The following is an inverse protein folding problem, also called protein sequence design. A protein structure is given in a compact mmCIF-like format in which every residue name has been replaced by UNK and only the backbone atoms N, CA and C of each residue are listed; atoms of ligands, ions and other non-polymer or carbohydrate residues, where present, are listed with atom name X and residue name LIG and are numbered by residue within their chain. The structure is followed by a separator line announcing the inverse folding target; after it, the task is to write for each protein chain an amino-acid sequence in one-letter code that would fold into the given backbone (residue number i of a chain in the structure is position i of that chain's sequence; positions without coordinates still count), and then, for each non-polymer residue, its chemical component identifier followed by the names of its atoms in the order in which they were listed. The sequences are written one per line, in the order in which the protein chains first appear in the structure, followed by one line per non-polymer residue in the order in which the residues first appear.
data_IF_697484555616
#
_entry.id   IF_697484555616
#
_cell.length_a   1.000
_cell.length_b   1.000
_cell.length_c   1.000
_cell.angle_alpha   90.00
_cell.angle_beta   90.00
_cell.angle_gamma   90.00
#
_symmetry.space_group_name_H-M   'P 1'
#
loop_
_entity.id
_entity.type
_entity.pdbx_description
1 polymer ?
#
# COMPACT_ATOMS: atom_id res chain seq x y z
N UNK A 1 -2.19 -1.81 16.68
CA UNK A 1 -3.04 -1.17 15.61
C UNK A 1 -1.76 -1.21 14.29
N UNK A 2 -3.01 -2.55 13.32
CA UNK A 2 -1.88 -2.54 12.57
C UNK A 2 -1.21 -1.61 11.42
N UNK A 3 -0.64 -2.64 10.16
CA UNK A 3 -0.37 -1.63 9.37
C UNK A 3 -1.02 -1.50 8.56
N UNK A 4 -2.50 -1.85 8.15
CA UNK A 4 -3.78 -2.09 7.58
C UNK A 4 -4.62 -0.96 8.11
N UNK A 5 -4.23 -1.27 9.38
CA UNK A 5 -5.62 -0.23 10.16
C UNK A 5 -4.72 1.67 10.25
N UNK A 6 -3.24 1.57 9.69
CA UNK A 6 -2.88 2.97 9.84
C UNK A 6 -3.19 3.50 8.34
N UNK A 7 -3.04 2.23 7.37
CA UNK A 7 -3.81 2.80 5.99
C UNK A 7 -4.91 3.13 5.94
N UNK A 8 -5.57 2.58 6.49
CA UNK A 8 -7.29 3.23 6.38
C UNK A 8 -7.41 3.93 6.90
N UNK A 9 -7.34 4.34 8.40
CA UNK A 9 -6.92 5.78 8.84
C UNK A 9 -6.42 6.89 8.50
N UNK A 10 -5.43 6.70 7.10
CA UNK A 10 -4.99 7.49 6.64
C UNK A 10 -6.09 7.71 5.00
N UNK A 11 -7.07 7.02 4.88
CA UNK A 11 -7.82 7.16 2.97
C UNK A 11 -8.86 7.95 4.11
N UNK A 12 -9.51 7.37 5.39
CA UNK A 12 -10.30 8.31 6.08
C UNK A 12 -10.04 10.06 6.29
N UNK A 13 -8.69 9.63 6.37
CA UNK A 13 -8.44 11.71 6.65
C UNK A 13 -8.47 12.22 4.97
N UNK A 14 -8.14 11.33 4.21
CA UNK A 14 -7.91 12.15 3.06
C UNK A 14 -9.66 12.37 2.75
N UNK A 15 -10.44 11.72 2.71
CA UNK A 15 -11.78 11.77 2.37
C UNK A 15 -12.26 13.39 3.65
N UNK A 16 -11.97 13.21 4.58
CA UNK A 16 -12.33 14.36 5.45
C UNK A 16 -11.64 15.34 4.80
N UNK A 17 -10.21 15.66 4.39
CA UNK A 17 -9.71 16.78 3.41
C UNK A 17 -10.42 16.92 2.40
N UNK A 18 -10.45 15.92 1.68
CA UNK A 18 -11.17 16.20 0.51
C UNK A 18 -12.80 17.20 0.52
N UNK A 19 -13.54 16.52 1.32
CA UNK A 19 -14.90 17.02 1.76
C UNK A 19 -14.73 18.56 2.18
N UNK A 20 -13.56 18.81 3.04
CA UNK A 20 -13.15 20.26 3.38
C UNK A 20 -12.72 21.30 2.23
N UNK A 21 -12.09 20.67 1.19
CA UNK A 21 -12.03 21.12 -0.23
C UNK A 21 -13.23 21.68 -0.69
N UNK A 22 -13.81 20.43 -0.89
CA UNK A 22 -15.48 21.14 -1.60
C UNK A 22 -16.09 21.91 -1.16
N UNK A 23 -16.10 21.64 0.23
CA UNK A 23 -17.04 22.97 0.62
C UNK A 23 -16.15 24.37 0.50
N UNK A 24 -15.07 24.59 0.28
CA UNK A 24 -14.40 25.28 0.03
C UNK A 24 -14.53 25.68 -1.37
N UNK A 25 -14.63 25.10 -2.16
CA UNK A 25 -14.98 25.47 -3.63
C UNK A 25 -16.06 25.80 -4.21
N UNK A 26 -17.24 25.19 -3.24
CA UNK A 26 -18.41 25.74 -3.44
C UNK A 26 -18.43 27.03 -2.96
N UNK A 27 -18.16 27.22 -1.68
CA UNK A 27 -18.23 28.75 -1.19
C UNK A 27 -17.54 29.87 -1.79
N UNK A 28 -16.51 29.80 -2.69
CA UNK A 28 -16.02 30.45 -3.54
C UNK A 28 -16.79 30.47 -4.90
N UNK A 29 -17.05 29.96 -5.26
CA UNK A 29 -18.12 29.52 -6.26
C UNK A 29 -19.12 30.65 -6.06
N UNK A 30 -20.11 30.17 -4.78
CA UNK A 30 -21.13 30.75 -4.63
C UNK A 30 -20.58 32.62 -4.12
N UNK A 31 -19.73 32.70 -3.78
CA UNK A 31 -19.13 34.45 -3.67
C UNK A 31 -18.69 34.74 -4.73
N UNK A 32 -18.41 34.30 -5.88
CA UNK A 32 -18.30 34.56 -7.44
C UNK A 32 -19.97 34.75 -8.47
N UNK A 33 -20.69 33.91 -8.01
CA UNK A 33 -21.94 33.89 -8.22
C UNK A 33 -22.38 35.17 -8.15
N UNK A 34 -22.30 35.62 -6.54
CA UNK A 34 -23.10 36.59 -5.78
C UNK A 34 -22.66 37.68 -6.40
N UNK A 35 -21.55 38.31 -6.66
CA UNK A 35 -21.06 39.34 -7.69
C UNK A 35 -21.38 39.14 -9.30
N UNK A 36 -21.76 38.67 -9.84
CA UNK A 36 -21.84 38.10 -11.16
C UNK A 36 -23.41 38.67 -10.92
N UNK A 37 -24.45 37.69 -10.48
CA UNK A 37 -25.25 38.44 -10.02
C UNK A 37 -25.75 39.85 -9.92
N UNK A 38 -24.85 40.26 -9.60
CA UNK A 38 -25.18 41.80 -9.57
C UNK A 38 -24.79 42.48 -10.43
N UNK A 39 -23.93 41.79 -11.93
CA UNK A 39 -24.17 42.79 -13.49
C UNK A 39 -24.82 42.10 -14.54
N UNK A 40 -25.82 42.98 -14.65
CA UNK A 40 -26.90 42.23 -16.13
C UNK A 40 -26.08 42.01 -17.14
N UNK A 41 -26.95 40.42 -17.90
CA UNK A 41 -26.16 39.98 -18.69
C UNK A 41 -25.88 40.86 -20.01
N UNK A 42 -24.74 40.65 -20.32
CA UNK A 42 -24.12 41.43 -21.74
C UNK A 42 -24.13 42.79 -21.54
N UNK A 43 -23.97 43.42 -19.91
CA UNK A 43 -23.26 44.75 -19.94
C UNK A 43 -22.29 44.81 -20.24
N UNK A 44 -21.83 45.98 -21.22
CA UNK A 44 -20.34 46.10 -21.76
C UNK A 44 -20.11 46.87 -20.45
N UNK A 45 -18.46 46.91 -20.66
CA UNK A 45 -17.83 48.20 -20.07
C UNK A 45 -17.74 49.12 -20.42
N UNK A 46 -18.41 50.40 -19.57
CA UNK A 46 -18.54 51.65 -20.53
C UNK A 46 -17.23 52.40 -19.88
N UNK A 47 -16.26 52.17 -21.26
CA UNK A 47 -15.32 52.94 -21.05
C UNK A 47 -15.26 54.37 -20.93
N UNK A 48 -14.05 54.91 -19.57
CA UNK A 48 -14.44 56.33 -19.61
C UNK A 48 -15.57 56.93 -18.41
N UNK A 49 -16.09 56.08 -18.10
CA UNK A 49 -17.57 56.06 -17.48
C UNK A 49 -16.65 56.02 -15.85
N UNK A 50 -17.32 56.45 -14.92
CA UNK A 50 -17.17 56.70 -13.30
C UNK A 50 -17.38 54.96 -13.15
N UNK A 51 -18.09 54.18 -13.28
CA UNK A 51 -18.32 52.68 -13.02
C UNK A 51 -17.23 51.93 -13.36
N UNK A 52 -16.91 52.20 -14.64
CA UNK A 52 -15.52 51.67 -14.83
C UNK A 52 -14.59 50.72 -14.39
N UNK A 53 -13.91 51.40 -13.39
CA UNK A 53 -13.14 50.53 -12.56
C UNK A 53 -13.59 49.65 -11.84
N UNK A 54 -14.77 50.10 -11.14
CA UNK A 54 -15.47 48.86 -10.25
C UNK A 54 -16.02 47.79 -10.75
N UNK A 55 -16.47 48.16 -11.90
CA UNK A 55 -17.00 47.04 -13.38
C UNK A 55 -15.61 45.94 -13.18
N UNK A 56 -14.81 46.80 -13.95
CA UNK A 56 -13.46 45.79 -13.73
C UNK A 56 -12.88 45.22 -12.70
N UNK A 57 -12.83 45.40 -11.52
CA UNK A 57 -12.78 44.87 -10.13
C UNK A 57 -13.59 43.71 -10.13
N UNK A 58 -15.03 44.29 -10.28
CA UNK A 58 -15.46 42.98 -10.21
C UNK A 58 -15.84 41.50 -11.06
N UNK A 59 -15.84 41.78 -12.33
CA UNK A 59 -14.98 40.73 -13.56
C UNK A 59 -13.74 39.93 -13.11
N UNK A 60 -12.67 41.04 -12.68
CA UNK A 60 -11.56 40.10 -11.96
C UNK A 60 -12.13 39.44 -10.71
N UNK A 61 -12.27 39.78 -9.32
CA UNK A 61 -13.22 39.12 -8.62
C UNK A 61 -14.26 37.55 -8.97
N UNK A 62 -14.77 38.06 -9.56
CA UNK A 62 -15.57 36.37 -10.43
C UNK A 62 -14.12 35.64 -10.76
N UNK A 63 -13.65 36.34 -11.81
CA UNK A 63 -12.41 35.07 -12.35
C UNK A 63 -11.69 34.54 -11.21
N UNK A 64 -11.11 35.30 -10.50
CA UNK A 64 -10.55 34.90 -9.31
C UNK A 64 -10.94 34.01 -8.30
N UNK A 65 -12.29 34.33 -7.80
CA UNK A 65 -13.28 33.31 -7.49
C UNK A 65 -13.16 32.23 -7.83
N UNK A 66 -13.68 32.23 -9.60
CA UNK A 66 -13.99 30.81 -10.00
C UNK A 66 -12.45 30.22 -10.28
N UNK A 67 -11.59 30.43 -10.12
CA UNK A 67 -10.35 30.11 -10.18
C UNK A 67 -9.66 29.38 -8.95
N UNK A 68 -10.17 29.79 -8.33
CA UNK A 68 -10.05 29.33 -6.29
C UNK A 68 -11.21 28.21 -6.20
N UNK A 69 -11.94 28.46 -6.82
CA UNK A 69 -13.11 27.24 -6.75
C UNK A 69 -12.72 26.04 -7.60
N UNK A 70 -12.11 25.97 -8.90
CA UNK A 70 -11.51 24.91 -9.78
C UNK A 70 -10.23 24.31 -8.89
N UNK A 71 -9.54 25.05 -8.48
CA UNK A 71 -8.34 24.69 -7.64
C UNK A 71 -8.55 24.14 -6.17
N UNK A 72 -9.88 24.14 -5.77
CA UNK A 72 -10.14 23.51 -4.43
C UNK A 72 -10.84 21.70 -5.04
N UNK A 73 -11.59 22.16 -5.72
CA UNK A 73 -12.08 21.20 -6.68
C UNK A 73 -11.01 19.99 -7.17
N UNK A 74 -10.09 20.68 -8.02
CA UNK A 74 -9.21 19.51 -8.00
C UNK A 74 -8.09 19.05 -6.92
N UNK A 75 -8.08 19.87 -5.51
CA UNK A 75 -7.22 19.24 -4.79
C UNK A 75 -8.29 17.82 -4.07
N UNK A 76 -9.26 18.17 -3.98
CA UNK A 76 -10.47 17.57 -3.46
C UNK A 76 -10.43 15.68 -4.38
N UNK A 77 -10.19 16.09 -5.49
CA UNK A 77 -10.26 15.30 -6.39
C UNK A 77 -9.00 14.08 -5.80
N UNK A 78 -8.31 15.02 -6.27
CA UNK A 78 -6.50 14.12 -6.37
C UNK A 78 -6.77 13.77 -4.64
N UNK A 79 -7.30 14.31 -3.28
CA UNK A 79 -7.47 13.78 -2.07
C UNK A 79 -8.26 12.55 -1.97
N UNK A 80 -9.25 12.45 -2.48
CA UNK A 80 -10.67 10.98 -2.89
C UNK A 80 -9.76 9.73 -3.80
N UNK A 81 -8.92 10.40 -5.03
CA UNK A 81 -8.73 9.61 -5.87
C UNK A 81 -7.71 8.77 -4.95
N UNK A 82 -6.56 9.59 -4.30
CA UNK A 82 -5.50 9.00 -3.15
C UNK A 82 -5.83 8.19 -1.86
N UNK A 83 -7.27 8.45 -1.71
CA UNK A 83 -8.11 7.38 -0.35
C UNK A 83 -8.51 6.02 -1.80
N UNK A 84 -9.14 5.83 -2.56
CA UNK A 84 -9.50 5.16 -3.64
C UNK A 84 -8.27 4.20 -3.59
N UNK A 85 -7.32 4.89 -4.01
CA UNK A 85 -6.19 3.99 -4.75
C UNK A 85 -5.38 3.25 -3.11
N UNK A 86 -5.81 3.72 -2.11
CA UNK A 86 -5.13 3.19 -0.64
C UNK A 86 -6.03 2.32 0.02
N UNK A 87 -7.45 2.26 -0.89
CA UNK A 87 -8.74 1.16 -0.55
C UNK A 87 -8.38 -0.01 -1.48
N UNK A 88 -8.11 0.04 -2.56
CA UNK A 88 -8.03 -0.62 -3.57
C UNK A 88 -6.75 -1.86 -2.99
N UNK A 89 -5.69 -1.09 -2.63
CA UNK A 89 -4.19 -1.43 -2.54
C UNK A 89 -4.98 -2.91 -1.09
N UNK A 90 -5.09 -2.17 -0.44
CA UNK A 90 -6.06 -2.47 1.38
C UNK A 90 -7.08 -3.95 0.58
N UNK A 91 -7.47 -3.60 -0.20
CA UNK A 91 -8.47 -4.94 -0.90
C UNK A 91 -7.35 -6.37 -1.41
N UNK A 92 -6.33 -5.67 -1.87
CA UNK A 92 -5.32 -6.85 -2.42
C UNK A 92 -4.30 -6.88 -2.08
N UNK A 93 -3.92 -6.61 -0.83
CA UNK A 93 -2.70 -6.61 -0.55
C UNK A 93 -3.09 -7.46 0.84
N UNK A 94 -1.67 -8.60 1.03
CA UNK A 94 -1.69 -9.67 2.46
C UNK A 94 -0.64 -8.70 3.04
N UNK A 95 -0.58 -8.14 4.35
CA UNK A 95 0.18 -7.24 5.39
C UNK A 95 0.93 -8.64 6.08
N UNK A 96 2.22 -8.51 6.76
CA UNK A 96 2.84 -9.41 6.79
C UNK A 96 1.92 -9.41 9.02
N UNK A 97 1.54 -8.41 9.09
CA UNK A 97 0.96 -8.09 10.51
C UNK A 97 -0.69 -8.07 10.72
N UNK A 98 -1.07 -9.08 9.29
CA UNK A 98 -2.56 -9.49 9.12
C UNK A 98 -2.84 -10.24 10.15
N UNK A 99 -3.79 -10.77 10.82
CA UNK A 99 -4.08 -11.78 11.66
C UNK A 99 -4.18 -13.15 10.93
N UNK A 100 -4.53 -12.95 9.89
CA UNK A 100 -4.99 -13.70 8.64
C UNK A 100 -4.14 -13.94 7.58
N UNK A 101 -2.65 -13.41 7.84
CA UNK A 101 -1.60 -13.23 6.84
C UNK A 101 -1.24 -15.01 6.36
N UNK A 102 -0.82 -15.37 7.12
CA UNK A 102 -0.80 -17.17 6.65
C UNK A 102 -1.27 -17.75 5.74
N UNK A 103 -3.48 -17.95 6.28
CA UNK A 103 -4.29 -18.46 5.59
C UNK A 103 -4.29 -18.03 4.66
N UNK A 104 -4.65 -16.16 4.45
CA UNK A 104 -4.81 -15.50 3.04
C UNK A 104 -3.56 -15.45 1.84
N UNK A 105 -2.25 -16.01 2.26
CA UNK A 105 -1.36 -16.49 1.47
C UNK A 105 -1.25 -17.48 0.85
N UNK A 106 -1.85 -18.94 2.36
CA UNK A 106 -1.52 -20.13 1.39
C UNK A 106 -2.74 -20.36 0.25
N UNK A 107 -4.17 -19.61 0.57
CA UNK A 107 -5.02 -19.20 -0.44
C UNK A 107 -4.75 -18.84 -1.81
N UNK A 108 -3.88 -17.78 -1.50
CA UNK A 108 -3.21 -17.12 -3.08
C UNK A 108 -2.11 -17.90 -3.56
N UNK A 109 -1.70 -18.35 -2.89
CA UNK A 109 -0.16 -19.60 -3.73
C UNK A 109 -1.56 -20.19 -4.29
N UNK A 110 -2.37 -21.27 -3.48
CA UNK A 110 -3.43 -22.75 -3.99
C UNK A 110 -3.66 -21.97 -5.60
N UNK A 111 -4.02 -20.76 -5.32
CA UNK A 111 -5.26 -20.16 -6.65
C UNK A 111 -3.97 -19.72 -7.73
N UNK A 112 -2.70 -19.51 -7.53
CA UNK A 112 -1.93 -19.42 -8.61
C UNK A 112 -1.45 -20.77 -9.32
N UNK A 113 -1.24 -21.62 -8.51
CA UNK A 113 -0.96 -22.89 -9.02
C UNK A 113 -2.06 -23.55 -9.92
N UNK A 114 -3.32 -23.41 -9.61
CA UNK A 114 -4.83 -23.69 -10.12
C UNK A 114 -4.49 -22.82 -11.54
N UNK A 115 -4.28 -21.78 -11.75
CA UNK A 115 -4.37 -21.06 -12.95
C UNK A 115 -2.87 -21.26 -13.35
N UNK A 116 -1.77 -21.24 -12.81
CA UNK A 116 -0.39 -22.34 -13.56
C UNK A 116 -0.90 -23.66 -14.61
N UNK A 117 -1.80 -24.39 -13.41
CA UNK A 117 -2.05 -25.37 -13.95
C UNK A 117 -3.43 -25.74 -15.48
N UNK A 118 -4.00 -24.61 -15.29
CA UNK A 118 -4.91 -24.26 -16.42
C UNK A 118 -4.39 -23.97 -17.61
N UNK A 119 -3.32 -22.89 -17.39
CA UNK A 119 -2.22 -22.45 -18.85
C UNK A 119 -1.89 -23.93 -19.32
N UNK A 120 -1.52 -24.28 -18.41
CA UNK A 120 -0.28 -25.76 -18.83
C UNK A 120 -1.52 -26.54 -20.13
N UNK A 121 -2.36 -26.60 -19.50
CA UNK A 121 -3.54 -27.46 -20.16
C UNK A 121 -3.76 -27.40 -21.20
N UNK A 122 -4.50 -26.14 -20.77
CA UNK A 122 -4.86 -25.35 -22.24
C UNK A 122 -3.81 -25.32 -23.44
N UNK A 123 -2.73 -24.91 -22.82
CA UNK A 123 -1.45 -25.14 -24.22
C UNK A 123 -1.32 -26.77 -24.40
N UNK A 124 -1.38 -27.35 -23.77
CA UNK A 124 -1.10 -28.71 -24.16
C UNK A 124 -2.06 -29.98 -24.80
N UNK A 125 -3.68 -28.79 -24.55
CA UNK A 125 -4.55 -29.17 -25.40
C UNK A 125 -4.78 -28.50 -26.87
N UNK A 126 -3.91 -27.40 -27.41
CA UNK A 126 -4.26 -26.33 -28.30
C UNK A 126 -3.02 -27.33 -28.88
N UNK A 127 -2.13 -27.66 -28.58
CA UNK A 127 -0.94 -28.25 -29.17
C UNK A 127 -1.21 -30.03 -29.80
N UNK A 128 -2.19 -30.59 -29.10
CA UNK A 128 -2.80 -31.38 -29.42
C UNK A 128 -3.79 -31.68 -30.96
N UNK A 129 -4.68 -30.50 -30.73
CA UNK A 129 -5.29 -30.20 -31.63
C UNK A 129 -4.96 -29.77 -32.90
N UNK A 130 -4.02 -29.06 -32.58
CA UNK A 130 -3.12 -27.99 -33.76
C UNK A 130 -1.77 -28.56 -34.30
N UNK A 131 -1.52 -29.63 -34.22
CA UNK A 131 -0.37 -30.50 -34.23
C UNK A 131 0.65 -30.11 -35.65
N UNK A 132 -0.55 -30.50 -36.58
CA UNK A 132 0.15 -30.54 -38.12
C UNK A 132 0.72 -29.33 -38.28
N UNK A 133 -0.68 -27.92 -38.19
CA UNK A 133 -0.26 -26.44 -38.51
C UNK A 133 1.10 -26.23 -37.75
N UNK A 134 1.17 -26.45 -36.07
CA UNK A 134 2.27 -26.24 -35.23
C UNK A 134 4.15 -27.10 -35.82
N UNK A 135 3.41 -28.28 -36.55
CA UNK A 135 5.06 -28.63 -37.21
C UNK A 135 5.51 -27.76 -38.27
N UNK A 136 4.88 -26.88 -39.24
CA UNK A 136 5.11 -26.11 -40.14
C UNK A 136 5.55 -25.19 -39.49
N UNK A 137 5.51 -24.37 -38.73
CA UNK A 137 5.77 -23.44 -37.51
C UNK A 137 7.20 -23.43 -37.57
N UNK A 138 7.97 -22.55 -37.25
CA UNK A 138 9.50 -22.16 -36.69
C UNK A 138 8.84 -22.04 -34.89
N UNK A 139 9.92 -21.92 -34.35
CA UNK A 139 10.23 -22.60 -32.97
C UNK A 139 9.65 -21.43 -32.09
N UNK A 140 9.97 -19.75 -32.51
CA UNK A 140 9.33 -18.27 -32.27
C UNK A 140 7.64 -18.48 -32.45
N UNK A 141 7.27 -19.09 -33.71
CA UNK A 141 5.81 -18.74 -34.11
C UNK A 141 5.32 -19.98 -33.65
N UNK A 142 5.72 -21.03 -33.38
CA UNK A 142 4.95 -22.02 -32.04
C UNK A 142 4.74 -21.09 -31.07
N UNK A 143 5.58 -20.84 -29.91
CA UNK A 143 5.51 -20.14 -29.12
C UNK A 143 4.40 -18.75 -29.12
N UNK A 144 4.28 -18.22 -30.59
CA UNK A 144 3.35 -17.22 -30.39
C UNK A 144 1.90 -17.67 -30.52
N UNK A 145 2.04 -18.78 -31.01
CA UNK A 145 0.18 -19.29 -31.36
C UNK A 145 -0.40 -20.18 -30.14
N UNK A 146 0.77 -20.46 -28.59
CA UNK A 146 -0.50 -20.71 -27.51
C UNK A 146 -0.86 -20.04 -27.16
N UNK A 147 -2.10 -20.34 -26.53
CA UNK A 147 -3.11 -19.37 -25.83
C UNK A 147 -2.61 -18.30 -24.85
N UNK A 148 -1.13 -19.41 -24.08
CA UNK A 148 -0.61 -18.63 -22.92
C UNK A 148 0.75 -18.50 -23.27
N UNK A 149 1.18 -17.47 -23.25
CA UNK A 149 2.83 -17.76 -23.93
C UNK A 149 3.66 -18.04 -22.69
N UNK A 150 4.86 -18.11 -22.99
CA UNK A 150 5.84 -18.68 -21.77
C UNK A 150 6.12 -18.19 -20.47
N UNK A 151 6.55 -16.33 -20.91
CA UNK A 151 6.53 -15.59 -19.97
C UNK A 151 5.28 -15.70 -19.39
N UNK A 152 3.96 -15.49 -19.56
CA UNK A 152 3.11 -15.85 -18.34
C UNK A 152 3.07 -16.98 -17.63
N UNK A 153 3.51 -18.33 -18.07
CA UNK A 153 4.15 -19.23 -17.15
C UNK A 153 5.38 -18.99 -15.87
N UNK A 154 6.30 -17.98 -16.59
CA UNK A 154 7.38 -17.78 -15.87
C UNK A 154 7.00 -16.71 -15.18
N UNK A 155 6.41 -15.57 -15.20
CA UNK A 155 5.51 -14.82 -14.19
C UNK A 155 4.67 -15.60 -13.14
N UNK A 156 3.92 -16.34 -13.54
CA UNK A 156 2.59 -17.16 -12.44
C UNK A 156 3.93 -18.03 -11.61
N UNK A 157 5.02 -18.43 -12.17
CA UNK A 157 6.09 -19.11 -10.99
C UNK A 157 6.56 -18.56 -10.16
N UNK A 158 6.95 -17.39 -10.94
CA UNK A 158 8.06 -16.37 -10.31
C UNK A 158 6.82 -15.71 -8.82
N UNK A 159 5.63 -15.32 -9.13
CA UNK A 159 4.50 -15.02 -8.51
C UNK A 159 4.61 -15.95 -7.02
N UNK A 160 4.02 -17.35 -7.61
CA UNK A 160 4.15 -18.26 -6.45
C UNK A 160 5.36 -18.80 -5.70
N UNK A 161 6.94 -18.37 -6.30
CA UNK A 161 7.75 -18.33 -5.36
C UNK A 161 8.19 -17.66 -4.57
N UNK A 162 7.77 -16.46 -4.94
CA UNK A 162 7.88 -15.17 -4.11
C UNK A 162 6.86 -15.32 -2.63
N UNK A 163 5.53 -15.54 -3.12
CA UNK A 163 4.63 -16.12 -2.21
C UNK A 163 4.86 -17.11 -1.45
N UNK A 164 5.96 -18.01 -1.80
CA UNK A 164 6.18 -19.04 -1.00
C UNK A 164 7.29 -18.96 -0.03
N UNK A 165 7.98 -18.26 -0.44
CA UNK A 165 8.95 -17.63 0.05
C UNK A 165 8.82 -16.82 1.68
N UNK A 166 7.44 -16.37 1.20
CA UNK A 166 6.89 -14.75 2.22
C UNK A 166 6.12 -15.76 3.39
N UNK A 167 5.34 -16.74 2.69
CA UNK A 167 4.70 -17.93 3.62
C UNK A 167 5.58 -18.56 4.42
N UNK A 168 6.75 -18.93 4.24
CA UNK A 168 7.80 -20.02 5.00
C UNK A 168 8.13 -18.69 5.99
N UNK A 169 8.49 -17.24 5.66
CA UNK A 169 9.07 -16.70 6.46
C UNK A 169 7.85 -16.31 7.38
N UNK A 170 6.81 -15.69 7.24
CA UNK A 170 5.78 -15.53 8.34
C UNK A 170 5.50 -16.86 9.56
N UNK A 171 5.74 -18.19 8.78
CA UNK A 171 5.84 -18.97 9.52
C UNK A 171 6.46 -19.63 10.54
N UNK A 172 7.94 -19.40 10.47
CA UNK A 172 8.91 -19.03 10.86
C UNK A 172 9.05 -17.64 12.07
N UNK A 173 8.61 -16.87 11.56
CA UNK A 173 8.40 -15.65 12.49
C UNK A 173 6.94 -16.02 13.13
N UNK A 174 6.22 -16.30 13.25
CA UNK A 174 4.86 -16.82 14.16
C UNK A 174 5.75 -17.82 15.23
N UNK A 175 6.39 -19.06 14.82
CA UNK A 175 7.30 -19.85 15.98
C UNK A 175 7.70 -19.01 16.98
N UNK A 176 8.80 -18.07 16.22
CA UNK A 176 9.25 -17.61 17.30
C UNK A 176 8.37 -16.52 18.25
N UNK A 177 7.53 -15.81 18.19
CA UNK A 177 6.89 -15.48 18.72
C UNK A 177 5.74 -16.10 19.68
N UNK A 178 5.29 -17.38 19.37
CA UNK A 178 4.88 -18.54 20.09
C UNK A 178 5.56 -19.09 21.37
N UNK A 179 6.90 -19.14 20.35
CA UNK A 179 8.21 -19.55 21.66
C UNK A 179 8.35 -18.28 22.96
N UNK A 180 8.55 -17.21 22.37
CA UNK A 180 8.53 -16.24 22.79
C UNK A 180 7.36 -15.94 24.11
N UNK A 181 6.35 -16.35 23.52
CA UNK A 181 4.93 -16.52 24.34
C UNK A 181 4.99 -17.55 25.93
N UNK A 182 5.33 -18.87 25.11
CA UNK A 182 5.69 -19.82 25.83
C UNK A 182 7.07 -19.51 27.07
N UNK A 183 7.51 -18.83 26.95
CA UNK A 183 8.48 -18.23 27.98
C UNK A 183 8.58 -16.86 28.91
N UNK A 184 7.38 -16.98 28.98
CA UNK A 184 7.10 -15.74 29.61
C UNK A 184 7.19 -14.26 29.21
N UNK A 185 6.79 -14.38 27.93
CA UNK A 185 6.87 -12.58 26.62
C UNK A 185 8.25 -12.51 25.96
N UNK A 186 9.43 -12.99 26.05
CA UNK A 186 10.33 -13.07 25.93
C UNK A 186 11.43 -14.31 25.59
N UNK A 187 11.92 -14.42 24.20
CA UNK A 187 12.88 -15.30 23.79
C UNK A 187 14.05 -14.74 23.64
N UNK A 188 15.41 -15.08 24.40
CA UNK A 188 16.61 -14.94 24.31
C UNK A 188 17.03 -16.29 23.43
N UNK A 189 17.47 -15.93 22.25
CA UNK A 189 18.12 -17.32 21.63
C UNK A 189 19.68 -16.86 20.74
N UNK A 190 20.59 -17.24 21.13
CA UNK A 190 21.86 -16.92 21.22
C UNK A 190 21.89 -17.82 19.31
N UNK A 191 22.63 -17.51 18.47
CA UNK A 191 22.83 -18.36 16.76
C UNK A 191 24.29 -18.52 17.32
N UNK A 192 24.99 -19.73 16.23
CA UNK A 192 26.51 -20.47 16.21
C UNK A 192 27.03 -19.02 15.49
N UNK A 193 26.62 -18.11 14.91
CA UNK A 193 27.26 -16.91 13.94
C UNK A 193 27.88 -15.65 15.39
N UNK A 194 27.78 -16.03 16.55
CA UNK A 194 28.28 -15.38 17.32
C UNK A 194 27.23 -13.90 17.83
N UNK A 195 25.34 -14.19 16.83
CA UNK A 195 24.56 -13.08 17.19
C UNK A 195 23.77 -13.86 17.75
N UNK A 196 23.12 -12.69 19.17
CA UNK A 196 21.76 -12.80 19.73
C UNK A 196 20.22 -12.48 18.98
N UNK A 197 19.63 -13.37 19.01
CA UNK A 197 17.86 -13.28 18.68
C UNK A 197 17.26 -12.78 20.00
N UNK A 198 16.66 -11.33 20.10
CA UNK A 198 15.71 -11.37 20.85
C UNK A 198 14.49 -10.86 20.64
N UNK A 199 13.21 -11.59 21.20
CA UNK A 199 12.15 -11.85 20.15
C UNK A 199 11.04 -11.02 21.68
N UNK A 200 9.88 -10.17 21.70
CA UNK A 200 8.91 -10.18 22.31
C UNK A 200 7.74 -10.18 22.05
N UNK A 201 7.01 -10.53 22.92
CA UNK A 201 5.28 -10.88 22.34
C UNK A 201 5.08 -9.41 22.33
N UNK A 202 4.95 -8.56 23.14
CA UNK A 202 4.20 -7.42 23.53
C UNK A 202 5.42 -6.35 22.94
N UNK A 203 5.57 -5.09 22.69
CA UNK A 203 6.29 -4.02 22.77
C UNK A 203 6.71 -3.25 24.08
N UNK A 204 8.32 -3.77 24.19
CA UNK A 204 8.79 -3.61 25.24
C UNK A 204 8.76 -1.91 25.92
N UNK A 205 8.83 -1.79 27.14
CA UNK A 205 9.15 -0.90 27.50
C UNK A 205 10.50 0.28 26.76
N UNK A 206 9.66 1.72 26.52
CA UNK A 206 11.22 2.58 25.95
C UNK A 206 12.19 2.39 26.48
N UNK A 207 12.57 2.20 27.58
CA UNK A 207 13.95 1.70 28.22
C UNK A 207 14.74 0.81 27.90
N UNK A 208 14.00 -0.08 27.57
CA UNK A 208 14.38 -1.21 27.14
C UNK A 208 14.97 -1.60 25.68
N UNK A 209 13.69 -0.90 24.77
CA UNK A 209 14.07 -0.52 22.93
C UNK A 209 15.39 0.67 23.24
N UNK A 210 15.51 1.41 23.99
CA UNK A 210 16.83 2.19 24.00
C UNK A 210 18.34 1.84 24.38
N UNK A 211 18.12 0.81 25.58
CA UNK A 211 19.34 -0.33 25.69
C UNK A 211 19.63 -1.13 24.50
N UNK A 212 18.55 -1.65 23.85
CA UNK A 212 18.98 -2.74 22.86
C UNK A 212 19.46 -2.18 21.62
N UNK A 213 18.80 -0.57 21.13
CA UNK A 213 19.52 0.18 20.57
C UNK A 213 21.22 0.72 20.43
N UNK A 214 21.62 1.41 21.93
CA UNK A 214 22.58 1.46 22.36
C UNK A 214 23.44 0.50 21.98
N UNK A 215 23.38 -0.76 22.17
CA UNK A 215 23.97 -2.09 22.50
C UNK A 215 24.63 -2.68 20.95
N UNK A 216 23.30 -1.91 20.05
CA UNK A 216 23.49 -2.13 18.42
C UNK A 216 23.10 -3.09 17.70
N UNK A 217 22.03 -3.37 18.43
CA UNK A 217 20.47 -4.55 17.45
C UNK A 217 20.32 -3.49 16.90
N UNK A 218 19.42 -4.33 16.17
CA UNK A 218 18.78 -3.89 14.92
C UNK A 218 16.98 -4.80 14.98
N UNK A 219 16.00 -3.91 14.81
CA UNK A 219 14.78 -4.43 14.25
C UNK A 219 15.26 -5.32 12.74
N UNK A 220 14.69 -6.88 13.27
CA UNK A 220 14.04 -6.88 12.09
C UNK A 220 13.29 -8.11 12.22
N UNK A 221 12.16 -7.65 11.79
CA UNK A 221 10.80 -8.20 11.57
C UNK A 221 10.26 -8.17 12.53
N UNK A 222 10.36 -9.02 13.73
CA UNK A 222 9.67 -9.47 15.00
C UNK A 222 10.42 -9.72 15.97
N UNK A 223 11.88 -9.42 15.73
CA UNK A 223 12.94 -9.56 16.21
C UNK A 223 14.14 -8.58 16.67
N UNK A 224 14.71 -8.22 17.80
CA UNK A 224 16.04 -7.67 17.57
C UNK A 224 17.02 -8.29 17.30
N UNK A 225 18.23 -8.29 16.67
CA UNK A 225 19.37 -8.73 16.47
C UNK A 225 20.54 -8.20 16.79
N UNK A 226 21.21 -8.75 17.25
CA UNK A 226 22.57 -8.20 17.70
C UNK A 226 23.49 -9.26 18.09
N UNK A 227 24.55 -8.83 18.16
CA UNK A 227 26.05 -9.39 18.82
C UNK A 227 25.81 -10.20 20.37
N UNK A 228 25.91 -11.03 20.38
CA UNK A 228 25.46 -11.79 21.57
C UNK A 228 26.50 -11.16 22.82
N UNK A 229 27.89 -10.35 22.57
CA UNK A 229 28.72 -10.04 23.66
C UNK A 229 28.21 -8.52 24.45
N UNK A 230 27.40 -8.14 23.11
CA UNK A 230 26.84 -6.54 23.73
C UNK A 230 25.29 -7.02 24.30
N UNK A 231 24.72 -7.99 24.72
CA UNK A 231 23.54 -8.09 24.77
C UNK A 231 23.29 -7.22 26.30
N UNK A 232 22.32 -5.92 26.07
CA UNK A 232 22.37 -5.36 27.61
C UNK A 232 21.61 -6.26 28.68
N UNK A 233 22.01 -5.78 30.05
CA UNK A 233 21.64 -6.72 31.36
C UNK A 233 20.47 -6.80 31.73
N UNK A 234 20.03 -5.73 31.09
CA UNK A 234 18.13 -5.59 31.23
C UNK A 234 17.28 -6.53 30.90
N UNK A 235 17.64 -6.94 29.30
CA UNK A 235 17.56 -8.44 28.46
C UNK A 235 17.92 -9.40 29.75
N UNK A 236 18.95 -9.45 30.50
CA UNK A 236 19.19 -10.96 30.85
C UNK A 236 18.36 -10.44 32.23
N UNK A 237 18.01 -9.74 33.02
CA UNK A 237 16.83 -9.65 34.13
C UNK A 237 15.58 -10.29 33.81
N UNK A 238 15.16 -9.40 32.71
CA UNK A 238 14.19 -9.78 31.83
C UNK A 238 13.48 -11.44 31.88
N UNK A 239 14.49 -12.29 31.39
CA UNK A 239 14.80 -13.64 30.73
C UNK A 239 14.70 -14.47 31.83
N UNK A 240 15.08 -13.77 32.86
CA UNK A 240 15.11 -14.78 34.24
C UNK A 240 13.43 -14.29 35.33
N UNK A 241 12.86 -14.16 34.70
CA UNK A 241 11.54 -13.65 35.73
C UNK A 241 10.40 -14.39 34.82
#
# INVERSE_FOLDING_TARGET
MTYRDRREARAERLDEWAAKREAKSLQAAQAADRIADGIPLGQPILVGHHSEAAHRRDIERIHSGMNKALEHERKAESMSSRADGIRSQLANAIYSDDTDAIPALEERIAKLEAERESYKAANSAYRKAHKAELAAMTAYERGQALPYPSYALTNLGANIRRNQERLDQLKVDAERVARAAANGGLEVRPLKSGMTVVTFVEKPAQEVLDALRGAGYRWVRVSWVGRSDNLPEIIHTLSQR
#
